data_IF_575162581654
#
_entry.id   IF_575162581654
#
_cell.length_a   1.000
_cell.length_b   1.000
_cell.length_c   1.000
_cell.angle_alpha   90.00
_cell.angle_beta   90.00
_cell.angle_gamma   90.00
#
_symmetry.space_group_name_H-M   'P 1'
#
loop_
_entity.id
_entity.type
_entity.pdbx_description
1 polymer ?
#
# COMPACT_ATOMS: atom_id res chain seq x y z
N UNK A 1 -5.57 13.84 -16.10
CA UNK A 1 -4.21 13.28 -16.36
C UNK A 1 -3.62 12.83 -15.13
N UNK A 2 -3.40 13.80 -14.17
CA UNK A 2 -2.56 13.51 -12.97
C UNK A 2 -3.03 11.97 -11.76
N UNK A 3 -4.40 12.57 -12.06
CA UNK A 3 -4.55 11.16 -11.07
C UNK A 3 -4.88 9.53 -11.30
N UNK A 4 -4.21 9.50 -12.60
CA UNK A 4 -3.93 8.17 -12.77
C UNK A 4 -2.89 7.73 -12.64
N UNK A 5 -1.84 8.55 -12.80
CA UNK A 5 -0.17 8.39 -12.85
C UNK A 5 -0.35 8.25 -11.39
N UNK A 6 -0.55 9.11 -10.24
CA UNK A 6 -0.76 8.79 -9.13
C UNK A 6 -1.30 7.22 -8.90
N UNK A 7 -2.40 7.18 -8.91
CA UNK A 7 -2.49 5.70 -9.00
C UNK A 7 -1.75 4.63 -9.33
N UNK A 8 -1.03 4.83 -10.37
CA UNK A 8 -0.06 3.16 -10.88
C UNK A 8 1.06 3.98 -9.72
N UNK A 9 1.44 4.85 -9.78
CA UNK A 9 2.55 4.83 -8.90
C UNK A 9 2.13 4.42 -7.49
N UNK A 10 0.59 4.49 -6.75
CA UNK A 10 0.26 3.80 -5.19
C UNK A 10 0.26 2.26 -5.52
N UNK A 11 -0.26 2.07 -6.48
CA UNK A 11 -0.04 0.50 -6.68
C UNK A 11 1.17 -0.43 -7.27
N UNK A 12 2.18 0.57 -7.88
CA UNK A 12 3.50 0.25 -7.50
C UNK A 12 4.06 -0.21 -6.07
N UNK A 13 3.78 1.08 -5.30
CA UNK A 13 4.68 0.84 -4.12
C UNK A 13 3.61 -0.19 -3.25
N UNK A 14 2.42 -0.34 -3.52
CA UNK A 14 1.89 -1.49 -2.60
C UNK A 14 2.45 -2.41 -2.81
N UNK A 15 2.74 -3.20 -4.25
CA UNK A 15 3.33 -4.51 -4.92
C UNK A 15 4.35 -4.66 -4.52
N UNK A 16 5.15 -3.52 -4.19
CA UNK A 16 6.78 -3.81 -3.70
C UNK A 16 6.81 -3.78 -2.14
N UNK A 17 5.87 -3.25 -1.15
CA UNK A 17 5.30 -3.45 0.10
C UNK A 17 5.02 -4.60 0.06
N UNK A 18 4.34 -5.90 -0.42
CA UNK A 18 3.56 -6.63 -0.10
C UNK A 18 4.72 -7.74 -0.63
N UNK A 19 5.86 -7.44 -1.98
CA UNK A 19 7.20 -8.10 -1.91
C UNK A 19 8.12 -8.22 -0.73
N UNK A 20 8.25 -7.03 -0.44
CA UNK A 20 8.75 -7.10 1.05
C UNK A 20 8.85 -7.72 2.16
N UNK A 21 6.83 -7.96 2.45
CA UNK A 21 6.51 -8.96 3.31
C UNK A 21 6.58 -10.19 3.19
N UNK A 22 6.50 -10.39 1.84
CA UNK A 22 7.07 -12.07 1.44
C UNK A 22 8.01 -12.44 1.84
N UNK A 23 9.36 -11.78 1.42
CA UNK A 23 10.94 -12.46 1.68
C UNK A 23 10.76 -11.99 3.19
N UNK A 24 10.16 -11.31 4.48
CA UNK A 24 10.09 -11.09 5.79
C UNK A 24 9.66 -12.56 6.04
N UNK A 25 8.61 -12.81 5.86
CA UNK A 25 8.04 -14.22 6.03
C UNK A 25 8.59 -15.20 5.84
N UNK A 26 9.26 -15.39 4.54
CA UNK A 26 10.05 -16.18 4.01
C UNK A 26 11.49 -16.84 4.61
N UNK A 27 12.09 -15.55 5.47
CA UNK A 27 13.10 -15.52 6.64
C UNK A 27 12.89 -16.28 7.27
N UNK A 28 11.37 -16.48 8.26
CA UNK A 28 10.92 -17.36 9.48
C UNK A 28 10.59 -15.84 10.36
N UNK A 29 11.39 -14.83 9.96
CA UNK A 29 10.80 -13.52 10.79
C UNK A 29 9.56 -13.97 11.55
N UNK A 30 8.99 -13.65 12.90
CA UNK A 30 8.09 -13.35 13.49
C UNK A 30 7.29 -12.07 12.84
N UNK A 31 5.88 -12.14 12.57
CA UNK A 31 4.89 -11.61 12.32
C UNK A 31 4.81 -10.24 13.37
N UNK A 32 5.48 -9.94 13.94
CA UNK A 32 5.36 -9.10 15.55
C UNK A 32 6.89 -8.78 15.30
N UNK A 33 7.78 -8.95 14.35
CA UNK A 33 9.13 -8.13 14.58
C UNK A 33 8.71 -6.76 13.99
N UNK A 34 9.58 -5.42 14.70
CA UNK A 34 9.40 -4.36 14.54
C UNK A 34 9.40 -3.97 13.19
N UNK A 35 10.18 -5.05 11.99
CA UNK A 35 10.08 -5.03 10.75
C UNK A 35 8.83 -4.76 10.09
N UNK A 36 8.71 -5.93 10.47
CA UNK A 36 7.53 -6.60 10.00
C UNK A 36 5.96 -5.44 10.06
N UNK A 37 6.19 -5.01 11.27
CA UNK A 37 5.13 -3.87 12.14
C UNK A 37 5.30 -2.91 11.27
N UNK A 38 6.44 -2.17 10.90
CA UNK A 38 6.71 -0.64 9.82
C UNK A 38 6.17 -1.17 8.79
N UNK A 39 6.78 -2.37 7.76
CA UNK A 39 6.24 -2.06 6.42
C UNK A 39 5.03 -2.33 6.50
N UNK A 40 3.88 -3.25 7.32
CA UNK A 40 2.48 -3.63 7.30
C UNK A 40 1.96 -2.03 7.73
N UNK A 41 2.31 -1.21 8.64
CA UNK A 41 2.15 0.25 8.82
C UNK A 41 1.91 0.92 7.74
N UNK A 42 3.06 0.73 6.71
CA UNK A 42 3.26 1.77 5.34
C UNK A 42 2.50 1.29 4.65
N UNK A 43 1.89 0.02 4.08
CA UNK A 43 1.23 -0.82 3.41
C UNK A 43 -0.15 -0.55 3.42
N UNK A 44 -0.58 -0.12 4.74
CA UNK A 44 -1.77 0.41 5.27
C UNK A 44 -1.84 1.80 4.75
N UNK A 45 -0.94 2.45 5.32
CA UNK A 45 -0.75 4.02 4.61
C UNK A 45 -0.92 4.65 3.20
N UNK A 46 -0.53 3.65 2.38
CA UNK A 46 -0.50 3.55 0.99
C UNK A 46 -1.99 2.76 0.62
N UNK A 47 -2.31 1.92 1.12
CA UNK A 47 -3.75 1.18 0.70
C UNK A 47 -4.41 2.79 0.99
N UNK A 48 -4.88 3.18 2.11
CA UNK A 48 -5.61 4.32 2.48
C UNK A 48 -5.77 5.71 1.28
N UNK A 49 -3.88 5.51 0.79
CA UNK A 49 -3.96 6.74 0.04
C UNK A 49 -4.65 6.35 -1.41
N UNK A 50 -4.20 4.86 -1.67
CA UNK A 50 -5.02 4.63 -2.89
C UNK A 50 -6.92 4.92 -2.93
N UNK A 51 -7.15 4.01 -1.82
CA UNK A 51 -8.55 4.17 -1.57
C UNK A 51 -9.42 5.93 -1.27
N UNK A 52 -8.52 6.55 -0.89
CA UNK A 52 -9.13 7.89 -0.96
C UNK A 52 -8.73 8.64 -2.53
N UNK A 53 -7.79 8.10 -3.26
CA UNK A 53 -7.76 8.40 -4.93
C UNK A 53 -8.64 8.17 -5.48
N UNK A 54 -9.08 6.88 -5.33
CA UNK A 54 -9.93 5.95 -5.84
C UNK A 54 -11.61 6.68 -5.79
N UNK A 55 -12.11 6.74 -4.10
CA UNK A 55 -13.41 7.17 -3.64
C UNK A 55 -13.44 8.54 -4.45
N UNK A 56 -12.30 9.14 -3.74
CA UNK A 56 -12.55 10.89 -4.47
C UNK A 56 -12.99 11.07 -5.78
N UNK A 57 -12.44 9.59 -6.73
CA UNK A 57 -13.47 10.36 -8.18
C UNK A 57 -14.94 9.63 -8.25
N UNK A 58 -15.29 9.31 -7.50
CA UNK A 58 -16.67 9.13 -7.27
C UNK A 58 -17.53 10.02 -6.41
N UNK A 59 -17.33 10.94 -5.46
CA UNK A 59 -18.37 12.03 -4.92
C UNK A 59 -18.36 13.28 -5.78
N UNK A 60 -17.84 13.37 -7.44
CA UNK A 60 -18.80 14.11 -7.95
C UNK A 60 -20.05 14.08 -9.13
N UNK A 61 -20.56 12.66 -8.42
CA UNK A 61 -21.99 12.55 -8.96
C UNK A 61 -22.96 12.14 -7.72
N UNK A 62 -23.11 12.76 -7.32
CA UNK A 62 -24.82 13.05 -6.32
C UNK A 62 -25.34 14.84 -6.47
#
# INVERSE_FOLDING_TARGET
MKNMEKCECLLTEIDNMRRCMYVIIERGVSLTDDEMVEISQRLDSLLNDYNKLIHNKNVQVA
#
